data_IF_931101070700
#
_entry.id   IF_931101070700
#
_cell.length_a   1.000
_cell.length_b   1.000
_cell.length_c   1.000
_cell.angle_alpha   90.00
_cell.angle_beta   90.00
_cell.angle_gamma   90.00
#
_symmetry.space_group_name_H-M   'P 1'
#
loop_
_entity.id
_entity.type
_entity.pdbx_description
1 polymer ?
#
# COMPACT_ATOMS: atom_id res chain seq x y z
N UNK A 1 38.97 -3.98 18.88
CA UNK A 1 38.15 -3.51 19.52
C UNK A 1 37.11 -2.92 18.15
N UNK A 2 36.43 -3.65 17.88
CA UNK A 2 35.54 -3.39 17.20
C UNK A 2 34.56 -2.09 17.44
N UNK A 3 34.64 -1.14 16.31
CA UNK A 3 33.68 0.48 16.49
C UNK A 3 32.46 -0.63 15.95
N UNK A 4 31.69 -0.47 16.72
CA UNK A 4 30.06 -0.89 15.91
C UNK A 4 29.72 -0.37 14.68
N UNK A 5 30.16 -1.17 13.43
CA UNK A 5 28.75 -0.48 12.33
C UNK A 5 28.00 -1.23 12.76
N UNK A 6 26.89 -0.58 13.43
CA UNK A 6 25.52 -0.71 13.79
C UNK A 6 24.98 -1.21 12.47
N UNK A 7 24.20 -2.18 12.04
CA UNK A 7 23.59 -2.98 10.88
C UNK A 7 22.62 -2.00 10.76
N UNK A 8 22.90 -1.29 9.28
CA UNK A 8 21.70 -0.19 8.78
C UNK A 8 20.41 -1.72 7.86
N UNK A 9 20.91 -2.03 8.30
CA UNK A 9 19.79 -3.48 7.88
C UNK A 9 18.27 -3.11 9.25
N UNK A 10 17.34 -3.18 8.70
CA UNK A 10 16.22 -3.07 9.99
C UNK A 10 15.32 -3.88 9.04
N UNK A 11 14.51 -4.21 9.75
CA UNK A 11 13.09 -5.06 9.74
C UNK A 11 12.45 -4.06 9.32
N UNK A 12 11.74 -4.37 7.85
CA UNK A 12 11.17 -3.93 7.11
C UNK A 12 9.57 -3.10 7.79
N UNK A 13 9.16 -4.36 8.54
CA UNK A 13 7.78 -4.24 9.21
C UNK A 13 7.67 -3.49 9.84
N UNK A 14 8.97 -3.29 11.16
CA UNK A 14 9.14 -2.12 11.67
C UNK A 14 9.26 -0.50 11.24
N UNK A 15 10.15 -0.65 9.77
CA UNK A 15 10.37 0.77 9.24
C UNK A 15 8.79 1.33 8.60
N UNK A 16 8.19 0.28 8.43
CA UNK A 16 6.90 0.59 7.65
C UNK A 16 6.11 1.24 8.67
N UNK A 17 5.86 0.45 10.04
CA UNK A 17 5.18 0.73 11.21
C UNK A 17 5.68 2.64 11.54
N UNK A 18 7.34 2.59 11.67
CA UNK A 18 7.80 4.03 11.98
C UNK A 18 7.50 4.92 11.01
N UNK A 19 7.29 4.48 9.46
CA UNK A 19 6.80 5.59 8.70
C UNK A 19 5.58 5.97 8.49
N UNK A 20 4.42 5.04 8.76
CA UNK A 20 3.13 5.62 9.32
C UNK A 20 3.12 6.32 10.24
N UNK A 21 4.20 6.25 11.37
CA UNK A 21 3.90 6.76 12.67
C UNK A 21 4.18 8.30 12.52
N UNK A 22 5.12 8.53 11.80
CA UNK A 22 5.69 10.03 11.45
C UNK A 22 4.75 10.58 10.49
N UNK A 23 4.26 10.20 9.50
CA UNK A 23 3.03 10.91 9.02
C UNK A 23 2.31 11.79 9.80
N UNK A 24 2.07 12.88 8.88
CA UNK A 24 1.50 14.15 9.36
C UNK A 24 0.46 14.89 8.47
N UNK A 25 1.25 15.06 7.15
CA UNK A 25 0.39 15.47 6.34
C UNK A 25 -0.46 14.45 5.04
N UNK A 26 0.38 13.49 4.80
CA UNK A 26 0.18 12.59 3.51
C UNK A 26 0.82 11.30 3.55
N UNK A 27 0.03 10.24 3.32
CA UNK A 27 0.52 8.69 3.42
C UNK A 27 0.30 8.07 2.08
N UNK A 28 1.00 7.60 1.06
CA UNK A 28 0.57 6.51 0.25
C UNK A 28 1.37 5.40 0.61
N UNK A 29 0.10 4.41 0.30
CA UNK A 29 1.06 2.54 0.56
C UNK A 29 0.82 1.97 -0.91
N UNK A 30 1.56 1.39 -1.65
CA UNK A 30 1.52 0.80 -2.87
C UNK A 30 1.72 -0.93 -2.43
N UNK A 31 0.96 -1.55 -3.14
CA UNK A 31 1.45 -3.17 -3.26
C UNK A 31 0.48 -3.90 -4.09
N UNK A 32 0.73 -5.10 -4.71
CA UNK A 32 0.16 -5.86 -5.01
C UNK A 32 -1.06 -6.20 -4.70
N UNK A 33 -1.48 -6.56 -3.84
CA UNK A 33 -3.01 -6.66 -3.09
C UNK A 33 -2.84 -6.75 -1.91
N UNK A 34 -3.84 -5.99 -1.03
CA UNK A 34 -3.97 -6.67 0.69
C UNK A 34 -4.42 -7.90 0.55
N UNK A 35 -3.79 -8.39 1.50
CA UNK A 35 -4.44 -9.89 2.62
C UNK A 35 -4.65 -9.92 4.28
N UNK A 36 -5.88 -10.76 4.57
CA UNK A 36 -6.04 -10.35 5.82
C UNK A 36 -4.64 -11.37 6.54
N UNK A 37 -3.96 -10.39 7.72
CA UNK A 37 -2.95 -11.29 8.35
C UNK A 37 -2.72 -10.07 9.37
N UNK A 38 -1.81 -10.66 10.55
CA UNK A 38 -1.41 -9.81 11.45
C UNK A 38 -0.98 -8.74 11.55
N UNK A 39 0.27 -8.45 10.41
CA UNK A 39 0.82 -7.25 9.90
C UNK A 39 -0.12 -6.19 9.33
N UNK A 40 -0.64 -6.71 8.17
CA UNK A 40 -2.18 -5.87 7.72
C UNK A 40 -3.04 -5.01 8.84
N UNK A 41 -3.41 -6.37 9.94
CA UNK A 41 -4.67 -5.96 10.73
C UNK A 41 -3.51 -4.69 11.72
N UNK A 42 -2.75 -5.32 12.08
CA UNK A 42 -1.72 -3.98 13.09
C UNK A 42 -1.59 -2.82 12.37
N UNK A 43 -1.15 -2.39 11.14
CA UNK A 43 -0.87 -1.65 10.20
C UNK A 43 -2.43 -0.82 9.79
N UNK A 44 -3.48 -1.34 9.73
CA UNK A 44 -4.17 -0.62 9.29
C UNK A 44 -5.03 -0.25 10.52
N UNK A 45 -5.03 -0.98 11.56
CA UNK A 45 -5.25 -0.40 13.25
C UNK A 45 -4.74 0.90 13.70
N UNK A 46 -3.45 0.81 13.07
CA UNK A 46 -1.71 2.00 13.22
C UNK A 46 -2.77 3.62 12.17
N UNK A 47 -2.59 2.98 11.50
CA UNK A 47 -3.12 3.85 10.14
C UNK A 47 -4.35 4.66 10.13
N UNK A 48 -5.71 4.13 11.32
CA UNK A 48 -6.81 4.73 11.32
C UNK A 48 -6.73 5.52 12.79
N UNK A 49 -6.07 4.90 13.35
CA UNK A 49 -5.97 5.75 14.70
C UNK A 49 -5.20 7.24 14.43
N UNK A 50 -4.28 7.32 13.60
CA UNK A 50 -3.43 8.36 13.00
C UNK A 50 -4.93 9.16 12.58
N UNK A 51 -5.29 8.46 11.43
CA UNK A 51 -6.74 9.18 10.92
C UNK A 51 -7.89 10.28 11.83
N UNK A 52 -7.99 9.29 12.71
CA UNK A 52 -8.86 9.83 13.78
C UNK A 52 -8.20 11.04 14.31
N UNK A 53 -7.24 10.75 15.06
CA UNK A 53 -6.19 11.57 15.94
C UNK A 53 -5.52 13.24 14.74
N UNK A 54 -5.48 12.52 13.59
CA UNK A 54 -5.39 14.16 12.61
C UNK A 54 -6.63 13.80 11.17
N UNK A 55 -7.42 14.35 11.48
CA UNK A 55 -8.18 14.38 10.21
C UNK A 55 -7.97 14.65 9.01
N UNK A 56 -6.88 15.78 9.12
CA UNK A 56 -6.40 16.25 8.01
C UNK A 56 -5.39 15.15 6.80
N UNK A 57 -4.76 14.54 7.61
CA UNK A 57 -4.09 13.09 7.15
C UNK A 57 -4.63 12.53 5.57
N UNK A 58 -4.06 12.73 4.33
CA UNK A 58 -4.51 12.15 3.51
C UNK A 58 -3.82 10.77 3.33
N UNK A 59 -4.69 9.75 3.45
CA UNK A 59 -4.33 8.51 3.44
C UNK A 59 -4.73 8.09 2.13
N UNK A 60 -3.96 7.42 1.24
CA UNK A 60 -4.13 6.76 0.27
C UNK A 60 -3.36 5.71 -0.49
N UNK A 61 -4.54 3.85 -0.68
CA UNK A 61 -3.91 3.15 -0.65
C UNK A 61 -4.11 3.05 -2.29
N UNK A 62 -2.84 2.09 -2.61
CA UNK A 62 -3.29 1.65 -4.49
C UNK A 62 -2.91 0.21 -4.09
N UNK A 63 -3.71 -0.53 -4.57
CA UNK A 63 -3.66 -2.01 -5.13
C UNK A 63 -3.66 -2.55 -6.27
N UNK A 64 -3.86 -3.71 -6.70
CA UNK A 64 -4.72 -4.62 -7.44
C UNK A 64 -5.83 -5.70 -7.14
N UNK A 65 -7.02 -5.36 -7.86
CA UNK A 65 -7.93 -6.77 -7.40
C UNK A 65 -7.68 -7.93 -7.97
N UNK A 66 -7.46 -8.85 -7.01
CA UNK A 66 -7.23 -10.41 -7.45
C UNK A 66 -8.46 -10.95 -7.99
N UNK A 67 -7.51 -11.35 -9.57
CA UNK A 67 -8.71 -11.99 -10.51
C UNK A 67 -7.85 -13.64 -10.09
N UNK A 68 -9.04 -14.71 -10.00
CA UNK A 68 -8.19 -15.89 -10.04
C UNK A 68 -8.28 -16.33 -11.65
N UNK A 69 -6.95 -17.13 -11.44
CA UNK A 69 -6.71 -17.87 -12.77
C UNK A 69 -7.94 -18.27 -13.29
N UNK A 70 -8.12 -18.54 -14.46
CA UNK A 70 -8.80 -18.86 -15.32
C UNK A 70 -10.49 -18.18 -15.41
N UNK A 71 -10.64 -17.64 -14.38
CA UNK A 71 -11.75 -16.94 -13.83
C UNK A 71 -12.36 -16.36 -14.92
N UNK A 72 -13.55 -16.84 -15.55
CA UNK A 72 -14.49 -15.87 -16.17
C UNK A 72 -15.55 -14.44 -15.87
N UNK A 73 -15.20 -14.46 -14.39
CA UNK A 73 -16.21 -13.39 -13.36
C UNK A 73 -15.98 -12.34 -14.29
N UNK A 74 -17.20 -11.82 -14.63
CA UNK A 74 -17.09 -10.73 -15.20
C UNK A 74 -16.66 -9.33 -14.30
N UNK A 75 -15.98 -8.64 -15.18
CA UNK A 75 -14.79 -7.23 -14.21
C UNK A 75 -15.37 -6.45 -13.77
N UNK A 76 -17.05 -6.07 -13.55
CA UNK A 76 -18.08 -5.67 -12.86
C UNK A 76 -18.22 -6.19 -11.48
N UNK A 77 -18.18 -7.61 -11.57
CA UNK A 77 -18.38 -8.37 -10.73
C UNK A 77 -17.30 -8.67 -9.86
N UNK A 78 -16.03 -9.04 -9.68
CA UNK A 78 -15.03 -8.45 -9.35
C UNK A 78 -15.14 -7.37 -8.45
N UNK A 79 -14.98 -6.04 -9.32
CA UNK A 79 -14.88 -4.76 -8.23
C UNK A 79 -15.75 -4.79 -7.48
N UNK A 80 -16.91 -5.38 -7.76
CA UNK A 80 -18.63 -5.01 -6.67
C UNK A 80 -17.89 -6.55 -5.56
N UNK A 81 -17.54 -7.20 -6.15
CA UNK A 81 -17.32 -8.24 -4.67
C UNK A 81 -16.20 -7.67 -4.10
N UNK A 82 -15.28 -7.28 -4.26
CA UNK A 82 -14.07 -6.72 -3.60
C UNK A 82 -14.52 -5.27 -2.73
N UNK A 83 -15.05 -4.63 -3.64
CA UNK A 83 -16.08 -3.58 -2.40
C UNK A 83 -16.96 -4.00 -1.57
N UNK A 84 -17.92 -4.95 -1.66
CA UNK A 84 -18.98 -5.14 -0.52
C UNK A 84 -18.13 -6.13 0.46
N UNK A 85 -17.37 -7.12 -0.05
CA UNK A 85 -17.07 -8.50 0.62
C UNK A 85 -15.53 -8.31 1.23
N UNK A 86 -14.26 -8.10 -0.03
CA UNK A 86 -13.32 -7.85 0.50
C UNK A 86 -12.39 -7.13 0.79
N UNK A 87 -12.72 -5.58 0.99
CA UNK A 87 -12.71 -4.79 1.04
C UNK A 87 -13.16 -4.59 2.90
N UNK A 88 -14.35 -4.93 3.29
CA UNK A 88 -14.71 -4.34 4.41
C UNK A 88 -14.35 -5.45 5.49
N UNK A 89 -13.81 -6.21 5.08
CA UNK A 89 -13.29 -7.03 5.75
C UNK A 89 -11.67 -6.90 6.05
N UNK A 90 -11.47 -6.04 5.52
CA UNK A 90 -9.78 -5.29 5.40
C UNK A 90 -9.94 -4.42 6.66
N UNK A 91 -10.90 -3.65 6.13
CA UNK A 91 -11.29 -1.99 6.60
C UNK A 91 -12.21 -1.87 7.01
N UNK A 92 -12.80 -2.28 7.93
CA UNK A 92 -14.56 -2.18 8.31
C UNK A 92 -15.16 -0.56 8.91
N UNK A 93 -14.18 0.15 9.52
CA UNK A 93 -14.62 1.27 10.76
C UNK A 93 -13.77 2.36 9.97
N UNK A 94 -14.74 3.63 9.62
CA UNK A 94 -14.53 5.46 9.44
C UNK A 94 -12.96 5.57 10.42
N UNK A 95 -12.42 6.14 9.79
CA UNK A 95 -12.50 7.37 8.49
C UNK A 95 -12.09 6.35 7.92
N UNK A 96 -12.21 6.24 6.76
CA UNK A 96 -11.98 5.61 5.55
C UNK A 96 -11.00 5.79 4.16
N UNK A 97 -9.89 5.62 4.29
CA UNK A 97 -8.81 6.34 3.36
C UNK A 97 -9.22 5.83 1.75
N UNK A 98 -8.63 6.77 1.29
CA UNK A 98 -8.86 7.14 -0.47
C UNK A 98 -8.18 5.31 -0.97
N UNK A 99 -8.84 4.55 -1.26
CA UNK A 99 -8.85 3.46 -2.19
C UNK A 99 -8.95 3.54 -3.61
N UNK A 100 -7.53 2.98 -4.19
CA UNK A 100 -7.35 2.96 -5.69
C UNK A 100 -6.88 1.60 -6.35
N UNK A 101 -7.43 0.92 -7.54
CA UNK A 101 -6.91 0.00 -8.26
C UNK A 101 -6.80 0.14 -9.53
N UNK A 102 -5.17 -0.81 -9.93
CA UNK A 102 -5.56 -1.10 -11.65
C UNK A 102 -6.40 -1.58 -12.22
N UNK A 103 -7.35 -1.05 -12.90
CA UNK A 103 -8.50 -1.82 -13.75
C UNK A 103 -7.95 -2.86 -14.29
N UNK A 104 -6.45 -2.63 -15.14
CA UNK A 104 -6.56 -3.94 -15.85
C UNK A 104 -6.33 -5.01 -15.40
N UNK A 105 -5.88 -4.98 -13.70
CA UNK A 105 -5.93 -6.36 -12.83
C UNK A 105 -7.59 -7.58 -12.92
N UNK A 106 -8.54 -6.78 -13.44
CA UNK A 106 -9.62 -7.40 -13.15
C UNK A 106 -10.01 -7.43 -14.81
N UNK A 107 -9.38 -7.19 -15.92
CA UNK A 107 -9.47 -7.86 -17.06
C UNK A 107 -9.57 -9.11 -17.36
N UNK A 108 -10.48 -9.97 -18.35
CA UNK A 108 -10.09 -11.24 -18.85
C UNK A 108 -8.50 -11.21 -19.72
N UNK A 109 -8.27 -12.13 -19.69
CA UNK A 109 -6.87 -12.32 -20.18
C UNK A 109 -5.64 -11.04 -20.13
N UNK A 110 -5.61 -10.33 -19.27
CA UNK A 110 -4.42 -9.11 -18.76
C UNK A 110 -3.40 -9.53 -18.06
N UNK A 111 -2.46 -9.50 -18.54
CA UNK A 111 -1.03 -9.65 -17.77
C UNK A 111 -0.19 -8.68 -16.71
N UNK A 112 -1.05 -7.46 -17.45
CA UNK A 112 -0.52 -6.02 -17.09
C UNK A 112 -1.19 -5.55 -15.80
N UNK A 113 -0.83 -5.33 -14.80
CA UNK A 113 -1.12 -5.23 -13.03
C UNK A 113 0.26 -3.70 -12.79
N UNK A 114 -0.52 -3.22 -11.94
CA UNK A 114 0.41 -2.36 -10.68
C UNK A 114 1.03 -3.19 -9.78
N UNK A 115 2.31 -3.20 -10.01
CA UNK A 115 3.62 -4.61 -9.44
C UNK A 115 4.41 -3.43 -8.16
N UNK A 116 3.91 -1.86 -8.28
CA UNK A 116 5.02 -1.17 -7.41
C UNK A 116 4.73 -1.67 -5.97
N UNK A 117 5.46 -1.64 -5.17
CA UNK A 117 5.75 -1.81 -3.64
C UNK A 117 6.53 -0.39 -2.88
N UNK A 118 5.40 0.77 -2.76
CA UNK A 118 6.30 1.64 -1.65
C UNK A 118 5.32 2.26 -0.67
N UNK A 119 5.99 2.62 0.11
CA UNK A 119 5.21 3.65 0.92
C UNK A 119 5.97 5.17 1.04
N UNK A 120 5.32 6.40 0.99
CA UNK A 120 4.95 7.96 0.58
C UNK A 120 4.81 8.17 2.16
N UNK A 121 5.61 8.62 3.31
CA UNK A 121 5.33 9.24 3.85
C UNK A 121 6.02 10.71 4.22
N UNK A 122 5.14 11.84 4.24
CA UNK A 122 5.57 12.77 4.06
C UNK A 122 6.69 13.14 3.06
N UNK A 123 7.80 13.62 3.82
CA UNK A 123 9.23 13.70 3.23
C UNK A 123 9.84 12.39 2.49
N UNK A 124 9.16 11.07 3.32
CA UNK A 124 9.77 9.87 3.26
C UNK A 124 9.56 8.83 2.13
N UNK A 125 10.02 8.24 1.70
CA UNK A 125 9.89 7.20 0.35
C UNK A 125 10.52 5.32 0.88
N UNK A 126 9.88 4.42 1.22
CA UNK A 126 10.44 3.45 1.16
C UNK A 126 9.84 3.09 -0.08
N UNK A 127 11.07 2.65 -0.92
CA UNK A 127 10.69 1.52 -2.27
C UNK A 127 11.22 -0.06 -1.70
N UNK A 128 10.80 -1.06 -2.04
CA UNK A 128 10.90 -2.53 -1.74
C UNK A 128 10.10 -3.62 -2.70
N UNK A 129 10.84 -4.59 -2.32
CA UNK A 129 10.24 -6.27 -3.27
C UNK A 129 9.40 -6.47 -2.50
N UNK A 130 8.92 -6.26 -0.88
CA UNK A 130 7.87 -7.18 0.08
C UNK A 130 6.79 -6.34 -0.45
N UNK A 131 5.42 -7.06 -0.69
CA UNK A 131 4.07 -6.93 -0.56
C UNK A 131 4.26 -6.68 0.90
N UNK A 132 3.13 -5.87 1.11
CA UNK A 132 2.44 -5.33 2.10
C UNK A 132 1.49 -6.95 2.93
N UNK A 133 2.05 -7.80 3.07
CA UNK A 133 1.22 -9.45 3.51
C UNK A 133 2.48 -9.97 4.31
N UNK A 134 2.16 -10.66 5.26
CA UNK A 134 2.31 -11.30 6.68
C UNK A 134 3.49 -12.12 5.66
N UNK A 135 3.77 -12.78 4.93
CA UNK A 135 4.47 -13.77 4.36
C UNK A 135 5.79 -12.84 3.37
N UNK A 136 5.53 -11.64 3.30
CA UNK A 136 6.77 -10.77 2.78
C UNK A 136 7.00 -10.43 3.76
N UNK A 137 6.56 -9.97 4.44
CA UNK A 137 7.29 -8.89 5.92
C UNK A 137 7.60 -10.29 7.08
N UNK A 138 7.56 -11.38 7.00
CA UNK A 138 7.78 -12.18 8.32
C UNK A 138 8.54 -13.27 7.38
N UNK A 139 8.52 -13.53 6.69
CA UNK A 139 9.14 -14.76 6.00
C UNK A 139 10.37 -14.99 4.92
N UNK A 140 10.19 -14.03 3.81
CA UNK A 140 10.59 -13.89 2.69
C UNK A 140 11.70 -12.79 3.19
N UNK A 141 12.82 -12.87 1.81
CA UNK A 141 13.98 -12.39 2.11
C UNK A 141 13.36 -11.30 0.76
N UNK A 142 13.88 -10.14 1.26
CA UNK A 142 13.02 -8.86 0.66
C UNK A 142 14.11 -7.71 0.97
N UNK A 143 14.20 -7.42 0.04
CA UNK A 143 14.77 -5.77 0.04
C UNK A 143 14.45 -4.18 -0.57
N UNK A 144 14.60 -3.77 0.68
CA UNK A 144 14.09 -2.10 0.39
C UNK A 144 15.15 -0.81 1.05
N UNK A 145 14.99 0.16 0.25
CA UNK A 145 15.77 1.21 0.17
C UNK A 145 14.62 1.92 0.50
N UNK A 146 14.93 2.83 2.49
CA UNK A 146 14.53 3.98 2.43
C UNK A 146 15.17 5.01 2.07
N UNK A 147 14.18 6.18 1.70
CA UNK A 147 15.18 7.69 1.03
C UNK A 147 14.04 8.77 1.73
N UNK A 148 15.05 9.60 2.26
CA UNK A 148 14.65 10.59 2.86
C UNK A 148 14.98 12.06 2.11
N UNK A 149 13.98 11.84 1.35
CA UNK A 149 14.39 12.99 0.09
C UNK A 149 12.91 13.75 -0.32
N UNK A 150 12.46 15.10 -0.06
CA UNK A 150 11.37 15.73 -0.12
C UNK A 150 10.96 15.11 -1.70
N UNK A 151 12.05 15.84 -2.53
CA UNK A 151 11.29 16.00 -4.09
C UNK A 151 11.82 14.14 -4.62
N UNK A 152 11.85 12.82 -4.04
CA UNK A 152 11.79 11.39 -4.28
C UNK A 152 10.45 11.46 -3.73
N UNK A 153 9.56 11.68 -2.50
CA UNK A 153 8.58 11.74 -2.33
C UNK A 153 7.47 12.16 -3.22
N UNK A 154 8.04 13.80 -3.21
CA UNK A 154 6.95 14.47 -4.16
C UNK A 154 6.73 13.38 -5.70
N UNK A 155 7.64 13.85 -5.93
CA UNK A 155 7.85 12.61 -7.61
C UNK A 155 6.50 11.39 -7.26
N UNK A 156 7.01 10.31 -6.26
CA UNK A 156 6.86 9.38 -6.48
C UNK A 156 4.72 9.65 -6.26
N UNK A 157 4.22 10.58 -4.86
CA UNK A 157 3.20 10.71 -4.99
C UNK A 157 2.23 11.74 -6.07
N UNK A 158 3.03 12.26 -6.93
CA UNK A 158 2.56 12.97 -8.20
C UNK A 158 2.08 12.09 -8.75
N UNK A 159 3.22 11.23 -9.53
CA UNK A 159 3.22 10.17 -10.16
C UNK A 159 1.84 9.47 -10.05
N UNK A 160 1.57 9.05 -8.54
CA UNK A 160 0.24 8.77 -8.68
C UNK A 160 -1.15 9.38 -8.88
N UNK A 161 -1.00 10.33 -8.62
CA UNK A 161 -2.05 11.48 -8.19
C UNK A 161 -2.04 11.30 -10.01
N UNK A 162 -1.17 11.65 -10.70
CA UNK A 162 -1.18 11.82 -12.08
C UNK A 162 -1.93 10.62 -13.17
N UNK A 163 -1.63 9.32 -12.54
CA UNK A 163 -2.31 8.09 -12.85
C UNK A 163 -3.63 8.16 -12.62
N UNK A 164 -4.21 8.19 -11.48
CA UNK A 164 -5.19 8.48 -10.76
C UNK A 164 -6.02 9.41 -11.81
N UNK A 165 -5.44 10.92 -11.82
CA UNK A 165 -6.17 11.75 -12.80
C UNK A 165 -6.25 11.20 -14.32
N UNK A 166 -5.38 10.18 -15.18
CA UNK A 166 -5.45 10.00 -16.07
C UNK A 166 -6.55 8.62 -16.37
N UNK A 167 -7.11 8.20 -15.45
CA UNK A 167 -8.05 7.07 -15.11
C UNK A 167 -7.06 5.92 -15.00
N UNK A 168 -5.90 5.69 -15.06
CA UNK A 168 -4.98 4.82 -15.44
C UNK A 168 -5.37 3.70 -13.75
N UNK A 169 -5.85 4.35 -12.73
CA UNK A 169 -6.01 4.12 -11.54
C UNK A 169 -7.64 4.21 -10.98
N UNK A 170 -8.64 3.41 -10.82
CA UNK A 170 -10.07 3.90 -10.22
C UNK A 170 -9.87 3.76 -9.14
N UNK A 171 -10.91 4.55 -8.26
CA UNK A 171 -11.47 4.70 -6.93
C UNK A 171 -12.80 3.37 -7.15
N UNK A 172 -12.16 2.52 -5.88
CA UNK A 172 -12.89 1.19 -5.30
C UNK A 172 -14.27 2.10 -5.22
#
# INVERSE_FOLDING_TARGET
>A
PDSGSGSLMRDQSILIKQLVDSAKDRLLLTTYTFYKGQFIEDLFSQIREKMIKNPKLIVRFVCNINRPKGSNILPEELHHKFKRETWPKLWSQLPYPELYFDPRSIKINSSSVCHVKAVVSDRKLLVTSANLTDSAQLKNFELGVKIESQFSADATWDHFDKLIKKGMLKKV
#
